data_IF_094641908992
#
_entry.id   IF_094641908992
#
_cell.length_a   1.000
_cell.length_b   1.000
_cell.length_c   1.000
_cell.angle_alpha   90.00
_cell.angle_beta   90.00
_cell.angle_gamma   90.00
#
_symmetry.space_group_name_H-M   'P 1'
#
loop_
_entity.id
_entity.type
_entity.pdbx_description
1 polymer ?
#
# COMPACT_ATOMS: atom_id res chain seq x y z
N UNK A 1 -28.36 27.59 19.40
CA UNK A 1 -26.96 27.82 19.50
C UNK A 1 -26.67 29.04 18.70
N UNK A 2 -25.55 29.73 19.03
CA UNK A 2 -25.02 30.91 17.94
C UNK A 2 -24.12 30.26 17.16
N UNK A 3 -23.94 31.27 15.98
CA UNK A 3 -23.31 30.54 14.97
C UNK A 3 -21.48 30.40 15.47
N UNK A 4 -21.00 31.57 16.07
CA UNK A 4 -19.97 31.34 16.97
C UNK A 4 -19.78 29.67 17.60
N UNK A 5 -20.44 29.47 18.92
CA UNK A 5 -20.47 28.27 19.12
C UNK A 5 -20.55 26.94 17.92
N UNK A 6 -21.09 27.30 17.00
CA UNK A 6 -21.04 26.25 15.97
C UNK A 6 -19.78 25.71 15.95
N UNK A 7 -18.98 26.86 15.75
CA UNK A 7 -17.70 26.49 14.58
C UNK A 7 -16.63 26.35 16.03
N UNK A 8 -17.03 26.52 17.13
CA UNK A 8 -16.05 25.95 18.20
C UNK A 8 -16.12 24.55 18.64
N UNK A 9 -17.57 24.66 18.31
CA UNK A 9 -17.78 22.78 18.29
C UNK A 9 -17.54 22.06 17.68
N UNK A 10 -17.64 22.50 15.93
CA UNK A 10 -17.00 21.67 15.23
C UNK A 10 -15.40 21.58 15.18
N UNK A 11 -14.61 23.04 15.77
CA UNK A 11 -13.02 23.01 15.44
C UNK A 11 -12.76 21.67 16.80
N UNK A 12 -13.36 22.10 17.97
CA UNK A 12 -13.35 21.09 19.46
C UNK A 12 -13.30 19.40 18.66
N UNK A 13 -14.13 19.26 18.50
CA UNK A 13 -14.49 17.97 17.68
C UNK A 13 -13.80 17.46 16.73
N UNK A 14 -13.61 18.19 15.58
CA UNK A 14 -12.33 17.75 14.34
C UNK A 14 -11.11 17.56 15.14
N UNK A 15 -10.32 18.73 16.46
CA UNK A 15 -9.16 18.78 16.90
C UNK A 15 -9.23 17.58 18.05
N UNK A 16 -10.52 16.51 18.29
CA UNK A 16 -10.30 15.32 19.36
C UNK A 16 -10.49 14.55 18.05
N UNK A 17 -11.16 14.16 16.86
CA UNK A 17 -11.00 13.21 16.47
C UNK A 17 -9.38 12.77 15.53
N UNK A 18 -8.56 13.87 15.46
CA UNK A 18 -7.24 14.29 14.97
C UNK A 18 -6.54 13.77 15.95
N UNK A 19 -6.73 13.63 17.40
CA UNK A 19 -5.80 13.01 18.40
C UNK A 19 -6.26 11.60 18.35
N UNK A 20 -7.18 11.15 18.30
CA UNK A 20 -7.62 9.94 18.66
C UNK A 20 -7.01 9.36 17.25
N UNK A 21 -6.93 10.08 15.88
CA UNK A 21 -6.23 9.00 14.73
C UNK A 21 -4.95 9.64 14.86
N UNK A 22 -4.15 10.80 15.42
CA UNK A 22 -3.00 10.38 15.77
C UNK A 22 -1.86 9.35 16.36
N UNK A 23 -2.91 9.19 17.59
CA UNK A 23 -2.65 7.80 18.59
C UNK A 23 -2.82 6.98 17.99
N UNK A 24 -3.70 6.51 17.13
CA UNK A 24 -3.85 5.28 16.72
C UNK A 24 -3.21 4.78 15.73
N UNK A 25 -2.82 5.67 14.79
CA UNK A 25 -2.10 5.45 14.02
C UNK A 25 -0.63 5.42 14.00
N UNK A 26 -0.11 6.20 14.80
CA UNK A 26 1.34 6.45 15.28
C UNK A 26 2.03 5.31 16.39
N UNK A 27 0.20 4.80 16.72
CA UNK A 27 1.04 3.51 17.67
C UNK A 27 0.99 2.26 16.59
N UNK A 28 0.50 2.50 15.81
CA UNK A 28 0.04 1.25 14.94
C UNK A 28 1.14 0.92 13.79
N UNK A 29 1.78 2.08 13.61
CA UNK A 29 2.99 2.22 12.93
C UNK A 29 4.56 2.80 13.30
N UNK A 30 4.57 2.71 14.97
CA UNK A 30 5.67 2.93 15.89
C UNK A 30 6.26 4.35 15.19
N UNK A 31 5.41 5.52 14.58
CA UNK A 31 5.86 6.38 14.34
C UNK A 31 4.86 7.48 14.38
N UNK A 32 5.42 8.97 14.52
CA UNK A 32 4.56 9.74 14.48
C UNK A 32 4.02 10.29 13.27
N UNK A 33 2.42 9.89 12.79
CA UNK A 33 1.75 10.06 11.72
C UNK A 33 0.81 11.10 12.24
N UNK A 34 0.94 12.23 11.08
CA UNK A 34 -0.26 13.42 11.39
C UNK A 34 -1.15 12.48 10.28
N UNK A 35 -2.73 12.16 10.50
CA UNK A 35 -3.68 11.85 10.11
C UNK A 35 -4.02 13.04 9.56
N UNK A 36 -4.87 12.33 8.09
CA UNK A 36 -6.20 13.36 7.68
C UNK A 36 -5.52 14.78 6.43
N UNK A 37 -6.51 14.92 5.76
CA UNK A 37 -6.16 15.60 4.87
C UNK A 37 -5.58 17.35 4.98
N UNK A 38 -5.83 18.07 5.75
CA UNK A 38 -5.21 18.74 6.49
C UNK A 38 -4.21 19.09 7.14
N UNK A 39 -3.38 19.70 7.21
CA UNK A 39 -1.74 20.05 7.66
C UNK A 39 -1.99 19.97 9.17
N UNK A 40 -3.27 20.73 9.35
CA UNK A 40 -2.94 21.18 10.80
C UNK A 40 -3.75 19.96 11.45
N UNK A 41 -4.19 20.17 13.03
CA UNK A 41 -4.40 19.19 14.03
C UNK A 41 -6.12 18.85 13.87
N UNK A 42 -6.65 18.80 12.74
CA UNK A 42 -8.29 18.59 12.57
C UNK A 42 -8.55 18.00 11.56
N UNK A 43 -9.42 16.68 12.03
CA UNK A 43 -9.96 15.68 10.73
C UNK A 43 -11.38 16.20 10.94
N UNK A 44 -11.70 16.81 9.46
CA UNK A 44 -13.12 17.17 10.01
C UNK A 44 -14.24 16.61 9.82
N UNK A 45 -14.55 15.52 9.39
CA UNK A 45 -15.15 14.32 9.61
C UNK A 45 -15.88 14.34 10.77
N UNK A 46 -15.27 14.08 11.94
CA UNK A 46 -15.34 13.89 13.04
C UNK A 46 -16.13 15.52 13.38
N UNK A 47 -15.79 16.35 13.40
CA UNK A 47 -16.45 17.87 13.51
C UNK A 47 -17.73 17.82 12.34
N UNK A 48 -18.36 17.35 11.62
CA UNK A 48 -19.28 17.47 11.14
C UNK A 48 -20.12 16.31 11.59
N UNK A 49 -19.74 15.47 11.48
CA UNK A 49 -20.49 13.93 12.70
C UNK A 49 -21.16 14.93 13.81
N UNK A 50 -20.34 15.25 14.84
CA UNK A 50 -20.41 15.61 15.80
C UNK A 50 -21.55 16.93 15.83
N UNK A 51 -21.40 17.90 14.68
CA UNK A 51 -22.02 18.91 14.27
C UNK A 51 -23.56 18.37 14.12
N UNK A 52 -23.60 17.49 13.54
CA UNK A 52 -25.08 16.50 12.84
C UNK A 52 -25.72 15.88 14.05
N UNK A 53 -25.47 14.64 14.72
CA UNK A 53 -25.95 14.65 15.95
C UNK A 53 -25.82 15.67 16.75
N UNK A 54 -25.13 17.28 17.35
CA UNK A 54 -25.88 17.62 18.62
C UNK A 54 -27.08 18.51 17.73
N UNK A 55 -27.06 19.07 16.85
CA UNK A 55 -28.38 19.67 16.13
C UNK A 55 -29.22 19.45 16.48
N UNK A 56 -28.92 17.73 15.70
CA UNK A 56 -30.25 17.00 15.65
C UNK A 56 -30.59 16.13 16.98
N UNK A 57 -29.67 16.05 17.92
CA UNK A 57 -30.23 15.51 19.04
C UNK A 57 -31.36 15.72 19.92
N UNK A 58 -32.06 17.06 20.30
CA UNK A 58 -32.81 17.22 20.84
C UNK A 58 -34.10 16.78 20.00
N UNK A 59 -34.38 16.42 18.98
CA UNK A 59 -35.25 15.73 17.95
C UNK A 59 -35.44 14.55 17.70
N UNK A 60 -34.26 13.72 18.27
CA UNK A 60 -34.07 12.42 18.12
C UNK A 60 -34.03 12.15 19.62
N UNK A 61 -34.10 12.47 20.54
CA UNK A 61 -34.01 12.28 22.03
C UNK A 61 -35.25 11.97 22.16
N UNK A 62 -36.51 11.93 21.71
CA UNK A 62 -37.76 11.51 22.16
C UNK A 62 -37.65 10.42 21.96
N UNK A 63 -37.16 9.93 21.16
CA UNK A 63 -37.41 8.25 20.49
C UNK A 63 -36.38 7.25 21.61
N UNK A 64 -36.71 5.93 21.62
CA UNK A 64 -36.47 4.91 22.46
C UNK A 64 -35.03 4.81 21.89
N UNK A 65 -34.08 4.20 22.78
CA UNK A 65 -32.92 4.07 22.36
C UNK A 65 -32.17 3.57 21.18
N UNK A 66 -33.19 2.20 20.82
CA UNK A 66 -32.69 1.33 19.33
C UNK A 66 -33.31 2.53 18.15
N UNK A 67 -33.98 2.83 18.47
CA UNK A 67 -34.54 3.86 17.38
C UNK A 67 -33.17 5.09 17.31
N UNK A 68 -33.02 5.47 17.86
CA UNK A 68 -31.61 6.67 17.88
C UNK A 68 -30.43 6.22 17.99
N UNK A 69 -30.58 4.71 17.93
CA UNK A 69 -28.83 4.08 17.46
C UNK A 69 -28.92 4.17 15.92
N UNK A 70 -30.37 3.82 15.59
CA UNK A 70 -30.59 3.61 14.14
C UNK A 70 -30.52 4.83 13.05
N UNK A 71 -30.65 6.04 13.94
CA UNK A 71 -30.72 7.25 13.08
C UNK A 71 -29.65 8.05 12.77
N UNK A 72 -28.76 7.74 14.06
CA UNK A 72 -27.40 8.24 14.24
C UNK A 72 -26.84 7.69 13.40
N UNK A 73 -27.02 6.17 13.58
CA UNK A 73 -26.27 5.07 12.17
C UNK A 73 -26.22 5.47 11.16
N UNK A 74 -27.01 5.73 10.45
CA UNK A 74 -27.41 6.42 9.24
C UNK A 74 -26.98 7.57 8.91
N UNK A 75 -27.01 8.64 9.95
CA UNK A 75 -26.15 10.05 9.60
C UNK A 75 -24.97 9.76 9.27
N UNK A 76 -24.57 9.07 10.36
CA UNK A 76 -22.90 9.39 10.16
C UNK A 76 -22.34 8.52 9.22
N UNK A 77 -23.05 7.19 8.73
CA UNK A 77 -22.60 6.62 7.32
C UNK A 77 -23.30 7.08 6.26
N UNK A 78 -23.98 8.51 6.08
CA UNK A 78 -24.07 9.36 4.92
C UNK A 78 -23.05 10.08 4.87
N UNK A 79 -22.48 10.56 6.41
CA UNK A 79 -21.55 11.72 6.02
C UNK A 79 -20.28 10.62 5.91
N UNK A 80 -19.88 9.94 6.22
CA UNK A 80 -18.82 8.88 5.75
C UNK A 80 -18.94 8.76 4.10
N UNK A 81 -20.21 7.96 3.35
CA UNK A 81 -20.35 8.15 2.17
C UNK A 81 -19.97 9.00 1.45
N UNK A 82 -21.14 10.46 1.58
CA UNK A 82 -20.31 11.57 1.04
C UNK A 82 -19.29 12.10 0.80
N UNK A 83 -18.33 11.94 2.22
CA UNK A 83 -16.79 12.48 2.16
C UNK A 83 -16.23 11.34 1.81
N UNK A 84 -16.33 10.23 1.18
CA UNK A 84 -15.18 9.50 0.43
C UNK A 84 -16.07 9.78 -0.54
N UNK A 85 -16.88 10.10 -0.97
CA UNK A 85 -17.41 10.32 -2.88
C UNK A 85 -17.10 11.44 -3.09
N UNK A 86 -16.94 12.72 -2.14
CA UNK A 86 -16.25 13.81 -2.47
C UNK A 86 -14.78 13.96 -2.76
N UNK A 87 -14.23 12.97 -1.77
CA UNK A 87 -12.62 12.86 -2.41
C UNK A 87 -12.32 11.62 -3.15
N UNK A 88 -13.16 10.96 -3.82
CA UNK A 88 -12.77 10.20 -4.56
C UNK A 88 -13.10 11.26 -6.09
N UNK A 89 -14.65 12.07 -6.00
CA UNK A 89 -15.09 12.56 -7.60
C UNK A 89 -14.09 13.47 -7.44
N UNK A 90 -13.88 14.59 -6.96
CA UNK A 90 -12.56 15.94 -6.80
C UNK A 90 -11.63 15.59 -6.29
N UNK A 91 -11.09 14.93 -5.76
CA UNK A 91 -9.47 14.41 -5.24
C UNK A 91 -9.13 13.39 -5.80
N UNK A 92 -9.95 12.68 -6.49
CA UNK A 92 -9.64 11.89 -6.68
C UNK A 92 -8.27 10.32 -6.23
N UNK A 93 -9.03 10.26 -4.66
CA UNK A 93 -8.45 10.08 -3.89
C UNK A 93 -9.21 9.27 -3.19
N UNK A 94 -9.00 7.66 -2.44
CA UNK A 94 -9.52 7.16 -1.84
C UNK A 94 -9.11 6.78 -0.69
N UNK A 95 -10.04 7.39 0.65
CA UNK A 95 -8.89 8.17 2.13
C UNK A 95 -9.43 6.62 3.10
N UNK A 96 -9.88 5.58 2.46
CA UNK A 96 -10.50 4.29 3.45
C UNK A 96 -11.11 3.05 2.40
N UNK A 97 -10.89 1.79 2.37
CA UNK A 97 -11.49 1.34 1.52
C UNK A 97 -11.85 -0.14 2.43
N UNK A 98 -13.00 -0.58 2.54
CA UNK A 98 -13.91 -1.47 3.06
C UNK A 98 -14.28 -2.59 2.13
N UNK A 99 -13.67 -2.73 1.12
CA UNK A 99 -14.33 -3.41 0.32
C UNK A 99 -14.18 -5.12 0.44
N UNK A 100 -13.07 -5.36 1.72
CA UNK A 100 -13.43 -6.75 2.04
C UNK A 100 -13.87 -6.85 3.04
N UNK A 101 -14.76 -6.05 3.92
CA UNK A 101 -15.64 -5.82 4.70
C UNK A 101 -16.88 -6.54 4.77
N UNK A 102 -17.75 -7.38 5.11
CA UNK A 102 -19.03 -7.48 4.95
C UNK A 102 -20.27 -6.53 4.54
N UNK A 103 -21.21 -6.75 3.87
CA UNK A 103 -22.42 -5.48 3.79
C UNK A 103 -21.59 -4.15 3.45
N UNK A 104 -20.54 -4.27 2.89
CA UNK A 104 -19.89 -2.68 2.49
C UNK A 104 -20.27 -2.35 0.96
N UNK A 105 -21.24 -1.00 0.66
CA UNK A 105 -21.19 -0.25 -0.49
C UNK A 105 -20.26 0.11 -1.24
N UNK A 106 -19.78 -0.47 -2.02
CA UNK A 106 -18.32 0.61 -3.29
C UNK A 106 -17.70 0.56 -2.44
N UNK A 107 -17.09 -0.25 -1.28
CA UNK A 107 -15.69 -0.21 -0.05
C UNK A 107 -15.86 0.94 0.44
N UNK A 108 -16.59 2.18 0.54
CA UNK A 108 -16.78 3.30 1.29
C UNK A 108 -17.45 3.29 2.17
N UNK A 109 -18.54 2.50 2.57
CA UNK A 109 -19.22 2.32 3.89
C UNK A 109 -19.38 1.00 4.01
N UNK A 110 -19.53 0.16 5.82
CA UNK A 110 -19.98 -0.39 6.08
C UNK A 110 -20.89 -1.16 6.98
N UNK A 111 -21.70 -2.30 6.97
CA UNK A 111 -22.55 -2.10 8.27
C UNK A 111 -21.78 -2.44 9.98
N UNK A 112 -20.56 -3.07 9.19
CA UNK A 112 -19.47 -3.00 10.77
C UNK A 112 -19.19 -1.86 11.19
N UNK A 113 -18.54 -0.94 10.50
CA UNK A 113 -18.15 0.44 10.90
C UNK A 113 -19.60 1.49 11.12
N UNK A 114 -20.76 1.21 10.31
CA UNK A 114 -22.04 2.30 11.10
C UNK A 114 -22.51 1.29 12.18
N UNK A 115 -22.39 0.26 12.23
CA UNK A 115 -22.74 0.47 13.38
C UNK A 115 -22.15 0.57 14.80
N UNK A 116 -20.48 0.68 14.45
CA UNK A 116 -19.70 1.36 15.60
C UNK A 116 -20.10 2.60 15.65
N UNK A 117 -20.23 3.65 14.57
CA UNK A 117 -20.74 4.75 14.58
C UNK A 117 -21.75 4.83 15.03
N UNK A 118 -22.65 4.27 15.21
CA UNK A 118 -24.24 4.34 16.07
C UNK A 118 -24.24 4.29 17.50
N UNK A 119 -23.12 3.35 18.07
CA UNK A 119 -22.89 3.12 18.99
C UNK A 119 -22.14 4.43 19.43
N UNK A 120 -21.31 4.48 18.95
CA UNK A 120 -20.54 6.12 19.64
C UNK A 120 -21.07 7.21 18.72
N UNK A 121 -22.08 7.25 18.58
CA UNK A 121 -23.04 8.55 18.29
C UNK A 121 -23.65 8.71 19.86
N UNK A 122 -24.68 7.49 19.94
CA UNK A 122 -25.26 7.42 21.43
C UNK A 122 -24.34 7.95 22.49
N UNK A 123 -23.09 7.39 22.94
CA UNK A 123 -22.00 7.64 24.00
C UNK A 123 -21.72 9.39 23.89
N UNK A 124 -21.75 9.29 22.55
CA UNK A 124 -21.20 10.90 22.41
C UNK A 124 -22.31 11.71 22.54
N UNK A 125 -23.71 11.48 22.37
CA UNK A 125 -24.57 12.51 22.71
C UNK A 125 -25.16 12.81 24.45
N UNK A 126 -24.96 11.54 24.24
CA UNK A 126 -25.55 11.27 25.77
C UNK A 126 -24.75 11.82 27.44
N UNK A 127 -23.57 11.23 26.59
CA UNK A 127 -22.43 11.27 27.76
C UNK A 127 -20.91 12.79 27.21
N UNK A 128 -20.67 12.93 26.13
CA UNK A 128 -19.33 13.38 25.51
C UNK A 128 -20.02 14.63 25.66
N UNK A 129 -20.86 14.94 24.99
CA UNK A 129 -21.20 16.06 24.16
C UNK A 129 -21.60 17.28 25.54
N UNK A 130 -22.71 16.67 26.64
CA UNK A 130 -23.14 17.83 27.31
C UNK A 130 -22.27 18.36 28.28
N UNK A 131 -21.37 17.70 28.68
CA UNK A 131 -20.14 18.64 29.69
C UNK A 131 -19.28 19.57 28.68
N UNK A 132 -19.15 19.15 27.29
CA UNK A 132 -18.46 19.83 26.29
C UNK A 132 -19.16 21.30 26.45
N UNK A 133 -20.48 21.25 25.90
CA UNK A 133 -21.60 21.90 25.68
C UNK A 133 -21.40 23.31 27.16
N UNK A 134 -21.53 22.57 28.17
CA UNK A 134 -21.74 23.67 29.15
C UNK A 134 -20.36 24.42 29.12
N UNK A 135 -18.81 24.03 28.73
CA UNK A 135 -17.66 24.79 29.08
C UNK A 135 -17.93 25.64 27.64
N UNK A 136 -17.98 25.12 26.52
CA UNK A 136 -18.15 25.94 25.61
C UNK A 136 -19.25 27.50 25.52
N UNK A 137 -20.19 27.00 26.12
CA UNK A 137 -21.00 27.67 26.23
C UNK A 137 -21.08 28.89 27.24
N UNK A 138 -19.84 28.64 28.37
CA UNK A 138 -19.37 29.65 29.29
C UNK A 138 -18.61 31.08 28.66
N UNK A 139 -18.24 30.73 27.71
CA UNK A 139 -17.79 32.21 26.56
C UNK A 139 -18.58 33.40 26.40
N UNK A 140 -18.35 34.54 26.61
CA UNK A 140 -19.13 35.59 26.49
C UNK A 140 -18.74 35.52 25.05
N UNK A 141 -20.44 36.10 24.50
CA UNK A 141 -20.53 36.32 23.12
C UNK A 141 -19.81 37.08 22.18
N UNK A 142 -18.64 38.18 22.80
CA UNK A 142 -17.42 38.09 22.32
C UNK A 142 -16.47 37.33 22.18
N UNK A 143 -15.95 37.16 23.47
CA UNK A 143 -15.00 35.82 23.16
C UNK A 143 -15.52 35.01 22.31
N UNK A 144 -16.33 34.42 22.31
CA UNK A 144 -17.01 33.17 21.32
C UNK A 144 -16.37 33.58 19.86
N UNK A 145 -16.96 35.11 19.45
CA UNK A 145 -16.94 35.79 18.45
C UNK A 145 -15.65 36.13 17.83
N UNK A 146 -14.75 36.45 18.37
CA UNK A 146 -13.33 36.75 18.44
C UNK A 146 -12.63 35.07 17.94
N UNK A 147 -13.27 34.10 19.29
CA UNK A 147 -11.97 32.90 18.90
C UNK A 147 -12.45 32.19 17.70
N UNK A 148 -13.58 32.32 17.51
CA UNK A 148 -14.82 31.41 16.15
C UNK A 148 -13.80 31.94 14.82
N UNK A 149 -13.91 33.14 14.70
CA UNK A 149 -13.14 33.64 13.91
C UNK A 149 -11.68 33.88 13.24
N UNK A 150 -10.88 33.63 14.38
CA UNK A 150 -9.68 33.22 14.55
C UNK A 150 -9.74 31.82 13.96
N UNK A 151 -10.54 30.73 14.50
CA UNK A 151 -10.54 29.23 14.59
C UNK A 151 -10.94 29.11 12.72
N UNK A 152 -11.88 30.05 12.46
CA UNK A 152 -12.16 29.78 11.25
C UNK A 152 -11.15 30.29 9.79
N UNK A 153 -10.71 31.12 10.04
CA UNK A 153 -9.47 31.86 9.32
C UNK A 153 -8.68 30.77 9.14
N UNK A 154 -7.96 29.79 10.40
CA UNK A 154 -6.69 29.13 10.22
C UNK A 154 -7.48 28.14 9.43
N UNK A 155 -8.78 27.45 9.50
CA UNK A 155 -8.99 26.38 9.06
C UNK A 155 -9.32 26.46 7.70
N UNK A 156 -9.71 27.49 6.97
CA UNK A 156 -9.57 28.06 5.63
C UNK A 156 -8.29 28.26 4.90
N UNK A 157 -7.34 28.83 5.81
CA UNK A 157 -5.69 28.96 5.64
C UNK A 157 -5.42 27.42 5.48
N UNK A 158 -5.90 26.40 6.07
CA UNK A 158 -5.07 25.15 5.88
C UNK A 158 -6.01 24.04 4.96
N UNK A 159 -7.02 24.60 4.83
CA UNK A 159 -7.98 23.78 3.88
C UNK A 159 -6.98 24.11 2.17
N UNK A 160 -7.02 25.95 2.02
CA UNK A 160 -6.08 26.33 1.21
C UNK A 160 -5.07 25.74 0.67
N UNK A 161 -4.11 25.22 1.58
CA UNK A 161 -2.82 24.67 1.44
C UNK A 161 -2.86 23.40 1.47
N UNK A 162 -3.77 22.71 2.08
CA UNK A 162 -3.81 21.33 1.98
C UNK A 162 -4.77 20.63 0.07
N UNK A 163 -5.48 21.62 -0.11
CA UNK A 163 -5.67 21.60 -1.63
C UNK A 163 -4.73 21.90 -2.86
N UNK A 164 -3.79 23.16 -2.29
CA UNK A 164 -2.72 23.02 -3.00
C UNK A 164 -1.37 22.17 -2.94
N UNK A 165 -1.48 21.17 -1.80
CA UNK A 165 -0.41 20.53 -1.49
C UNK A 165 -0.85 19.24 -2.34
N UNK A 166 -1.88 18.74 -2.92
CA UNK A 166 -2.76 17.27 -3.12
C UNK A 166 -2.56 17.27 -4.60
N UNK A 167 -2.53 18.86 -5.02
CA UNK A 167 -3.07 19.19 -6.46
C UNK A 167 -1.31 18.91 -7.45
N UNK A 168 -0.17 19.74 -5.93
CA UNK A 168 1.02 19.30 -6.30
C UNK A 168 1.38 18.38 -6.53
N UNK A 169 0.79 17.23 -5.21
CA UNK A 169 1.55 15.61 -5.14
C UNK A 169 1.03 15.38 -6.69
N UNK A 170 -0.48 15.50 -7.19
CA UNK A 170 -0.70 14.58 -8.57
C UNK A 170 -0.13 14.98 -9.69
N UNK A 171 0.30 16.34 -9.75
CA UNK A 171 1.28 17.17 -10.42
C UNK A 171 2.61 16.67 -10.81
N UNK A 172 3.14 16.60 -9.66
CA UNK A 172 4.77 15.61 -9.60
C UNK A 172 4.10 13.85 -9.55
N UNK A 173 3.71 13.55 -9.51
CA UNK A 173 3.55 12.34 -9.66
C UNK A 173 3.42 12.17 -11.34
N UNK A 174 2.24 12.54 -11.88
CA UNK A 174 2.34 12.65 -13.29
C UNK A 174 3.88 13.18 -13.87
N UNK A 175 4.49 13.97 -13.23
CA UNK A 175 5.61 14.23 -13.87
C UNK A 175 6.72 13.12 -13.76
N UNK A 176 6.76 12.89 -12.17
CA UNK A 176 7.72 11.32 -12.52
C UNK A 176 7.32 10.45 -13.17
N UNK A 177 5.73 9.94 -13.33
CA UNK A 177 5.38 8.96 -14.17
C UNK A 177 5.61 9.30 -15.61
N UNK A 178 5.97 10.38 -16.50
CA UNK A 178 6.12 10.89 -17.71
C UNK A 178 7.37 11.04 -17.33
N UNK A 179 8.30 11.80 -17.09
CA UNK A 179 9.80 11.99 -17.22
C UNK A 179 10.89 11.17 -16.28
N UNK A 180 10.59 10.30 -15.95
CA UNK A 180 11.10 9.67 -15.09
C UNK A 180 12.58 9.13 -15.15
N UNK A 181 12.58 8.86 -17.03
CA UNK A 181 13.78 8.21 -17.41
C UNK A 181 14.88 9.48 -17.82
N UNK A 182 14.42 10.87 -17.64
CA UNK A 182 14.82 12.08 -17.53
C UNK A 182 15.34 12.68 -16.46
N UNK A 183 15.35 12.01 -15.29
CA UNK A 183 15.34 13.13 -13.93
C UNK A 183 16.73 12.54 -13.65
N UNK A 184 17.21 13.56 -12.68
CA UNK A 184 18.54 12.93 -11.82
C UNK A 184 18.12 12.14 -10.76
N UNK A 185 18.70 11.25 -9.87
CA UNK A 185 18.42 10.54 -8.48
C UNK A 185 17.97 11.80 -7.61
N UNK A 186 18.70 12.63 -7.44
CA UNK A 186 18.34 13.67 -6.34
C UNK A 186 17.00 14.46 -6.77
N UNK A 187 16.70 14.57 -8.20
CA UNK A 187 15.32 15.26 -8.14
C UNK A 187 14.17 14.37 -8.39
N UNK A 188 14.05 12.92 -8.73
CA UNK A 188 13.45 11.69 -7.81
C UNK A 188 13.55 11.76 -6.36
N UNK A 189 14.31 11.66 -5.66
CA UNK A 189 14.36 11.83 -3.88
C UNK A 189 13.69 13.07 -3.76
N UNK A 190 13.84 14.51 -4.39
CA UNK A 190 13.29 15.41 -3.96
C UNK A 190 11.69 15.37 -3.64
N UNK A 191 11.35 14.81 -5.43
CA UNK A 191 9.52 14.63 -5.71
C UNK A 191 9.12 13.53 -4.56
N UNK A 192 9.70 12.66 -4.06
CA UNK A 192 9.32 11.74 -3.28
C UNK A 192 9.11 12.22 -1.78
N UNK A 193 10.11 12.96 -1.45
CA UNK A 193 10.14 13.50 -0.19
C UNK A 193 9.21 14.57 0.00
N UNK A 194 8.71 15.23 -1.04
CA UNK A 194 7.39 15.96 -1.16
C UNK A 194 6.21 15.40 -0.88
N UNK A 195 6.13 14.20 -1.02
CA UNK A 195 4.73 13.37 -1.04
C UNK A 195 5.00 12.90 0.64
N UNK A 196 5.94 12.68 0.81
CA UNK A 196 5.81 11.59 2.35
C UNK A 196 5.20 11.79 3.36
N UNK A 197 4.44 13.00 3.24
CA UNK A 197 3.19 13.42 4.14
C UNK A 197 2.26 12.58 3.81
N UNK A 198 1.58 12.80 2.61
CA UNK A 198 0.41 12.17 1.95
C UNK A 198 0.49 11.03 1.89
N UNK A 199 1.62 10.39 1.53
CA UNK A 199 1.73 8.75 1.70
C UNK A 199 1.82 8.07 2.83
N UNK A 200 2.11 8.92 3.92
CA UNK A 200 2.31 8.71 5.34
C UNK A 200 0.34 8.93 5.95
N UNK A 201 -0.08 9.80 5.42
CA UNK A 201 -1.49 10.38 5.78
C UNK A 201 -2.87 8.69 5.23
N UNK A 202 -2.41 8.67 3.79
CA UNK A 202 -3.33 7.88 3.20
C UNK A 202 -2.18 6.69 2.77
N UNK A 203 -2.40 5.99 3.24
CA UNK A 203 -1.27 4.27 2.97
C UNK A 203 -2.12 3.72 2.01
N UNK A 204 -3.25 4.10 2.05
CA UNK A 204 -4.11 3.28 0.84
C UNK A 204 -4.51 3.58 -0.30
N UNK A 205 -3.74 4.99 -0.64
CA UNK A 205 -4.01 5.85 -1.68
C UNK A 205 -3.76 4.60 -3.10
N UNK A 206 -4.63 4.44 -3.91
CA UNK A 206 -4.80 3.67 -4.65
C UNK A 206 -4.37 4.34 -6.09
N UNK A 207 -2.81 4.56 -6.43
CA UNK A 207 -2.52 5.42 -7.32
C UNK A 207 -2.51 4.92 -8.71
N UNK A 208 -3.24 3.10 -8.88
CA UNK A 208 -4.07 2.68 -10.64
C UNK A 208 -5.46 3.50 -10.57
N UNK A 209 -5.51 4.51 -10.30
CA UNK A 209 -7.15 5.11 -10.69
C UNK A 209 -7.14 6.58 -11.41
N UNK A 210 -6.90 6.40 -13.10
CA UNK A 210 -7.42 7.74 -13.54
C UNK A 210 -6.25 7.40 -14.74
N UNK A 211 -5.51 6.80 -15.34
CA UNK A 211 -4.89 6.99 -16.55
C UNK A 211 -6.33 6.25 -17.62
N UNK A 212 -7.19 7.02 -18.59
CA UNK A 212 -8.15 6.80 -19.35
C UNK A 212 -8.87 5.74 -19.49
N UNK A 213 -9.79 5.22 -18.70
CA UNK A 213 -10.78 3.79 -18.45
C UNK A 213 -10.35 2.75 -20.02
N UNK A 214 -10.17 3.73 -20.89
CA UNK A 214 -9.98 3.06 -22.50
C UNK A 214 -8.40 2.56 -22.84
N UNK A 215 -7.39 3.44 -22.18
CA UNK A 215 -6.03 2.98 -22.02
C UNK A 215 -6.11 1.44 -21.34
N UNK A 216 -6.66 1.16 -19.80
CA UNK A 216 -6.25 0.58 -19.21
C UNK A 216 -7.17 -0.95 -19.38
N UNK A 217 -7.91 -0.87 -20.43
CA UNK A 217 -8.68 -1.71 -20.45
C UNK A 217 -8.11 -2.94 -21.59
N UNK A 218 -7.41 -1.99 -22.60
CA UNK A 218 -6.65 -2.20 -23.86
C UNK A 218 -5.36 -3.00 -23.66
N UNK A 219 -4.71 -2.19 -22.40
CA UNK A 219 -3.30 -2.77 -21.80
C UNK A 219 -3.76 -3.91 -21.02
N UNK A 220 -5.28 -3.93 -20.09
CA UNK A 220 -5.08 -4.96 -19.34
C UNK A 220 -5.36 -6.31 -20.15
N UNK A 221 -6.09 -6.31 -21.25
CA UNK A 221 -6.53 -7.30 -22.37
C UNK A 221 -5.27 -7.55 -23.21
N UNK A 222 -4.28 -6.46 -23.44
CA UNK A 222 -3.44 -6.74 -23.94
C UNK A 222 -2.11 -7.68 -23.53
N UNK A 223 -2.54 -6.93 -21.74
CA UNK A 223 -0.80 -7.57 -21.08
C UNK A 223 -1.73 -8.94 -20.21
N UNK A 224 -2.84 -9.80 -20.05
CA UNK A 224 -3.71 -10.86 -20.26
C UNK A 224 -3.50 -12.10 -21.05
N UNK A 225 -3.41 -11.49 -22.73
CA UNK A 225 -3.43 -12.55 -23.36
C UNK A 225 -1.57 -12.38 -23.73
N UNK A 226 -0.91 -12.00 -23.36
CA UNK A 226 0.77 -11.95 -22.94
C UNK A 226 1.10 -12.73 -21.67
N UNK A 227 0.32 -12.53 -20.79
CA UNK A 227 0.60 -13.35 -19.63
C UNK A 227 0.21 -14.84 -19.79
N UNK A 228 -0.91 -15.02 -20.50
CA UNK A 228 -1.69 -16.32 -20.37
C UNK A 228 -0.02 -17.14 -21.44
N UNK A 229 0.20 -16.49 -22.64
CA UNK A 229 1.17 -17.01 -23.38
C UNK A 229 2.14 -17.30 -23.00
N UNK A 230 2.96 -16.35 -21.95
CA UNK A 230 4.09 -16.47 -21.02
C UNK A 230 3.96 -17.41 -20.54
N UNK A 231 2.60 -17.86 -19.74
CA UNK A 231 2.54 -18.91 -18.47
C UNK A 231 2.58 -20.36 -19.07
N UNK A 232 2.12 -20.19 -20.26
CA UNK A 232 1.99 -21.86 -21.02
C UNK A 232 3.40 -22.06 -21.42
N UNK A 233 4.38 -21.10 -22.27
CA UNK A 233 5.79 -21.14 -22.48
C UNK A 233 6.49 -21.61 -21.36
N UNK A 234 6.10 -21.23 -20.18
CA UNK A 234 7.45 -21.30 -18.87
C UNK A 234 6.51 -22.26 -18.67
N UNK A 235 5.26 -23.19 -18.28
CA UNK A 235 4.97 -24.46 -18.16
C UNK A 235 5.59 -25.34 -18.58
N UNK A 236 5.50 -25.29 -20.03
CA UNK A 236 6.31 -26.11 -20.57
C UNK A 236 7.71 -26.30 -21.03
N UNK A 237 8.18 -25.20 -20.38
CA UNK A 237 10.19 -25.20 -20.01
C UNK A 237 10.16 -25.80 -19.21
N UNK A 238 9.30 -26.03 -17.79
CA UNK A 238 9.57 -26.69 -16.75
C UNK A 238 8.70 -28.02 -16.95
N UNK A 239 8.44 -27.81 -17.93
CA UNK A 239 7.59 -29.76 -18.20
C UNK A 239 8.95 -30.12 -18.96
N UNK A 240 9.43 -29.75 -20.11
CA UNK A 240 10.83 -30.03 -21.14
C UNK A 240 11.68 -31.08 -19.53
N UNK A 241 12.06 -32.49 -20.21
CA UNK A 241 13.33 -33.00 -19.42
C UNK A 241 14.71 -32.70 -20.06
N UNK A 242 14.68 -31.46 -20.65
CA UNK A 242 15.92 -31.64 -21.46
C UNK A 242 17.26 -31.06 -20.57
N UNK A 243 18.45 -31.28 -20.57
CA UNK A 243 19.12 -31.11 -19.64
C UNK A 243 19.64 -29.47 -20.04
N UNK A 244 19.91 -29.03 -18.87
CA UNK A 244 19.96 -27.03 -19.07
C UNK A 244 21.41 -27.61 -20.01
N UNK A 245 21.29 -26.02 -20.96
CA UNK A 245 22.17 -25.84 -22.06
C UNK A 245 23.55 -25.95 -21.75
N UNK A 246 24.69 -26.32 -22.83
CA UNK A 246 25.57 -25.57 -22.92
C UNK A 246 26.07 -24.20 -22.71
N UNK A 247 25.46 -23.75 -23.18
CA UNK A 247 25.37 -22.07 -23.38
C UNK A 247 25.18 -21.35 -21.88
N UNK A 248 24.20 -21.53 -21.65
CA UNK A 248 23.35 -21.49 -20.43
C UNK A 248 24.47 -21.32 -19.40
N UNK A 249 24.99 -22.54 -19.00
CA UNK A 249 26.01 -22.49 -17.59
C UNK A 249 27.35 -21.83 -18.40
N UNK A 250 27.55 -21.45 -19.60
CA UNK A 250 29.23 -20.87 -19.59
C UNK A 250 28.37 -19.05 -19.22
N UNK A 251 27.07 -19.07 -19.78
CA UNK A 251 26.87 -17.22 -19.35
C UNK A 251 27.12 -17.45 -18.04
N UNK A 252 26.52 -18.07 -17.04
CA UNK A 252 26.63 -17.89 -15.89
C UNK A 252 27.57 -18.38 -14.77
N UNK A 253 28.54 -19.33 -15.29
CA UNK A 253 29.29 -20.25 -14.96
C UNK A 253 30.04 -18.99 -13.66
N UNK A 254 30.68 -17.69 -13.93
CA UNK A 254 31.03 -17.16 -13.28
C UNK A 254 30.48 -16.53 -11.88
N UNK A 255 28.81 -16.70 -12.06
CA UNK A 255 27.90 -16.32 -11.10
C UNK A 255 27.77 -17.65 -10.14
N UNK A 256 27.49 -18.74 -10.54
CA UNK A 256 27.35 -19.98 -9.74
C UNK A 256 28.76 -20.57 -9.29
N UNK A 257 29.91 -20.34 -9.54
CA UNK A 257 31.07 -20.58 -8.99
C UNK A 257 31.69 -19.40 -8.16
N UNK A 258 31.26 -18.49 -7.72
CA UNK A 258 31.37 -17.79 -7.15
C UNK A 258 30.93 -18.00 -5.06
N UNK A 259 31.54 -17.56 -4.56
CA UNK A 259 31.78 -18.28 -2.67
C UNK A 259 30.91 -17.37 -2.26
N UNK A 260 30.16 -16.01 -2.08
CA UNK A 260 29.76 -15.25 -1.99
C UNK A 260 28.02 -15.47 -2.43
N UNK A 261 27.99 -15.69 -3.67
CA UNK A 261 27.11 -16.47 -4.17
C UNK A 261 26.03 -17.77 -4.03
N UNK A 262 27.46 -18.61 -3.52
CA UNK A 262 26.78 -19.97 -3.10
C UNK A 262 26.13 -19.82 -1.80
N UNK A 263 26.41 -18.83 -0.68
CA UNK A 263 26.03 -18.63 0.74
C UNK A 263 24.49 -18.65 0.34
N UNK A 264 24.09 -18.52 -1.12
CA UNK A 264 22.53 -18.54 -0.91
C UNK A 264 21.78 -20.07 -0.58
N UNK A 265 22.48 -20.76 -0.90
CA UNK A 265 22.15 -22.13 -0.53
C UNK A 265 21.67 -22.17 0.70
N UNK A 266 22.20 -21.89 1.54
CA UNK A 266 22.32 -21.81 3.08
C UNK A 266 20.65 -20.88 3.56
N UNK A 267 20.01 -19.73 2.94
CA UNK A 267 18.90 -19.12 3.16
C UNK A 267 17.83 -19.70 2.19
N UNK A 268 16.75 -19.46 2.67
CA UNK A 268 15.49 -20.07 2.42
C UNK A 268 14.57 -18.90 1.88
N UNK A 269 13.92 -19.48 0.76
CA UNK A 269 12.50 -18.98 0.17
C UNK A 269 11.53 -19.79 0.23
N UNK A 270 10.95 -20.39 0.89
CA UNK A 270 9.84 -21.07 1.21
C UNK A 270 10.41 -22.57 1.11
N UNK A 271 10.51 -23.51 0.11
CA UNK A 271 10.93 -25.10 0.47
C UNK A 271 12.38 -25.32 -0.45
N UNK A 272 12.74 -23.94 -1.10
CA UNK A 272 13.73 -23.88 -2.11
C UNK A 272 15.09 -23.11 -1.14
N UNK A 273 15.96 -23.13 -1.38
CA UNK A 273 17.18 -21.83 -1.31
C UNK A 273 17.01 -21.34 -1.90
N UNK A 274 17.27 -19.55 -1.53
CA UNK A 274 17.21 -18.80 -2.20
C UNK A 274 17.88 -18.55 -3.69
N UNK A 275 19.18 -19.62 -3.60
CA UNK A 275 19.93 -20.07 -5.01
C UNK A 275 19.16 -21.00 -5.85
N UNK A 276 18.50 -22.11 -5.50
CA UNK A 276 17.58 -22.87 -6.06
C UNK A 276 16.68 -21.93 -6.44
N UNK A 277 16.00 -21.19 -6.10
CA UNK A 277 14.87 -20.21 -7.14
C UNK A 277 15.48 -19.02 -7.69
N UNK A 278 16.40 -18.48 -7.55
CA UNK A 278 17.29 -18.01 -8.67
C UNK A 278 17.72 -18.26 -9.64
N UNK A 279 18.35 -19.67 -9.72
CA UNK A 279 18.55 -20.61 -10.86
C UNK A 279 17.38 -21.04 -11.55
N UNK A 280 16.19 -21.58 -11.28
CA UNK A 280 15.07 -21.65 -11.30
C UNK A 280 14.71 -20.76 -12.97
N UNK A 281 14.56 -19.46 -12.10
CA UNK A 281 14.14 -18.06 -12.42
C UNK A 281 15.24 -17.38 -13.91
N UNK A 282 16.51 -17.27 -13.52
CA UNK A 282 17.38 -17.39 -14.44
C UNK A 282 17.33 -18.36 -15.61
N UNK A 283 17.00 -19.40 -15.53
CA UNK A 283 16.89 -20.70 -16.75
C UNK A 283 15.78 -20.09 -17.45
N UNK A 284 14.62 -20.28 -16.45
CA UNK A 284 13.74 -19.74 -17.76
C UNK A 284 13.73 -18.35 -18.36
N UNK A 285 14.17 -17.46 -17.66
CA UNK A 285 14.23 -16.35 -18.49
C UNK A 285 14.75 -16.22 -19.19
N UNK A 286 15.64 -16.98 -19.28
CA UNK A 286 17.22 -17.50 -20.57
C UNK A 286 16.71 -17.55 -21.91
N UNK A 287 15.67 -18.66 -21.64
CA UNK A 287 14.95 -19.71 -22.76
C UNK A 287 13.63 -18.76 -22.92
N UNK A 288 12.97 -18.12 -22.23
CA UNK A 288 12.02 -17.06 -22.65
C UNK A 288 12.76 -15.90 -23.81
N UNK A 289 14.09 -15.28 -23.49
CA UNK A 289 14.19 -14.14 -23.77
C UNK A 289 14.92 -14.69 -25.32
N UNK A 290 15.67 -15.95 -25.33
CA UNK A 290 16.05 -16.51 -26.26
C UNK A 290 14.82 -16.88 -27.71
N UNK A 291 14.01 -17.09 -26.87
CA UNK A 291 12.63 -17.46 -27.65
C UNK A 291 12.21 -16.43 -28.49
N UNK A 292 12.27 -14.77 -27.60
CA UNK A 292 11.88 -13.73 -28.44
C UNK A 292 13.02 -12.96 -28.45
N UNK A 293 14.09 -13.86 -29.10
CA UNK A 293 15.36 -12.83 -29.65
C UNK A 293 15.89 -11.61 -29.15
N UNK A 294 15.58 -11.64 -27.46
CA UNK A 294 16.07 -10.74 -27.11
C UNK A 294 17.48 -11.16 -26.21
N UNK A 295 17.87 -10.06 -25.26
CA UNK A 295 19.38 -9.96 -24.42
C UNK A 295 19.03 -11.58 -23.47
N UNK A 296 18.92 -12.64 -23.80
CA UNK A 296 19.13 -13.85 -22.96
C UNK A 296 20.46 -13.84 -22.01
N UNK A 297 21.68 -13.47 -22.53
CA UNK A 297 23.05 -12.86 -21.38
C UNK A 297 22.54 -12.53 -20.30
N UNK A 298 22.11 -10.83 -20.67
CA UNK A 298 21.58 -10.12 -19.38
C UNK A 298 20.17 -10.84 -18.86
N UNK A 299 19.51 -10.85 -19.30
CA UNK A 299 18.01 -12.06 -18.63
C UNK A 299 19.03 -13.47 -17.72
N UNK A 300 19.60 -13.57 -18.14
CA UNK A 300 20.16 -14.99 -17.50
C UNK A 300 20.91 -14.65 -15.89
N UNK A 301 21.90 -13.65 -16.14
CA UNK A 301 22.58 -13.39 -15.34
C UNK A 301 21.64 -12.46 -14.08
N UNK A 302 21.04 -11.20 -15.06
CA UNK A 302 20.40 -10.57 -14.11
C UNK A 302 19.27 -11.06 -13.63
N UNK A 303 18.83 -12.42 -13.87
CA UNK A 303 17.90 -13.03 -12.76
C UNK A 303 18.50 -13.69 -12.16
N UNK A 304 20.10 -14.47 -12.12
CA UNK A 304 20.57 -14.98 -11.38
C UNK A 304 20.72 -14.21 -9.78
N UNK A 305 21.01 -13.01 -10.28
CA UNK A 305 21.37 -12.28 -9.21
C UNK A 305 20.14 -11.21 -8.21
N UNK A 306 18.62 -11.70 -8.67
CA UNK A 306 17.75 -10.76 -8.53
C UNK A 306 17.85 -10.61 -6.75
N UNK A 307 17.96 -11.89 -6.38
CA UNK A 307 17.63 -12.19 -5.29
C UNK A 307 18.79 -12.14 -4.39
N UNK A 308 20.36 -11.35 -4.60
CA UNK A 308 21.60 -11.78 -3.67
C UNK A 308 21.48 -11.27 -2.81
N UNK A 309 20.80 -11.62 -1.40
CA UNK A 309 20.86 -10.93 0.07
C UNK A 309 21.45 -12.34 0.89
N UNK A 310 22.14 -11.78 1.51
CA UNK A 310 22.62 -13.06 2.60
C UNK A 310 22.62 -12.81 3.90
N UNK A 311 20.48 -13.00 3.82
CA UNK A 311 19.97 -12.98 5.37
C UNK A 311 18.62 -13.52 5.35
N UNK A 312 18.22 -14.50 6.27
CA UNK A 312 16.96 -15.20 6.45
C UNK A 312 15.61 -13.71 6.59
N UNK A 313 14.99 -13.53 5.94
CA UNK A 313 14.32 -12.47 6.06
C UNK A 313 12.57 -13.05 7.35
N UNK A 314 12.51 -14.26 7.18
CA UNK A 314 11.82 -14.95 7.69
C UNK A 314 11.75 -15.15 9.22
N UNK A 315 13.51 -14.84 9.61
CA UNK A 315 13.74 -15.54 10.97
C UNK A 315 13.32 -14.46 11.95
N UNK A 316 12.60 -14.41 13.03
CA UNK A 316 12.06 -13.76 13.75
C UNK A 316 13.04 -13.18 15.01
N UNK A 317 14.13 -13.93 14.70
CA UNK A 317 15.10 -13.98 15.88
C UNK A 317 16.46 -12.96 15.89
N UNK A 318 17.38 -12.25 14.41
CA UNK A 318 17.89 -11.38 14.26
C UNK A 318 17.40 -10.26 14.83
N UNK A 319 18.34 -9.55 15.25
CA UNK A 319 17.57 -8.31 16.54
C UNK A 319 18.13 -7.04 15.93
N UNK A 320 18.92 -7.26 14.79
CA UNK A 320 20.04 -6.03 13.42
C UNK A 320 18.72 -5.71 12.47
N UNK A 321 17.70 -6.63 11.63
CA UNK A 321 17.05 -6.50 10.82
C UNK A 321 15.62 -5.91 11.71
N UNK A 322 15.63 -4.76 11.80
CA UNK A 322 14.62 -3.85 12.48
C UNK A 322 13.17 -4.40 11.41
N UNK A 323 12.12 -5.12 12.40
CA UNK A 323 10.89 -5.57 12.60
C UNK A 323 9.54 -4.90 11.35
N UNK A 324 10.19 -4.03 10.38
CA UNK A 324 9.50 -2.74 9.93
C UNK A 324 9.60 -3.20 8.50
N UNK A 325 8.39 -3.65 7.81
CA UNK A 325 7.34 -3.43 7.12
C UNK A 325 7.96 -3.45 5.42
N UNK A 326 9.16 -2.81 5.24
CA UNK A 326 9.26 -3.18 3.68
C UNK A 326 10.72 -3.92 3.15
N UNK A 327 10.78 -5.27 3.22
CA UNK A 327 11.73 -6.07 2.59
C UNK A 327 11.66 -6.15 1.24
N UNK A 328 9.98 -6.32 0.33
CA UNK A 328 10.21 -6.27 -0.84
C UNK A 328 10.34 -4.85 -1.29
N UNK A 329 10.93 -3.82 -0.68
CA UNK A 329 11.35 -2.68 -1.55
C UNK A 329 12.77 -2.61 -1.25
N UNK A 330 13.48 -3.08 -0.06
CA UNK A 330 14.85 -2.70 0.30
C UNK A 330 15.84 -3.94 -0.43
N UNK A 331 14.89 -5.16 -0.40
CA UNK A 331 16.15 -6.48 -0.88
C UNK A 331 16.78 -6.02 -2.22
N UNK A 332 15.80 -5.29 -3.35
CA UNK A 332 16.43 -5.05 -4.56
C UNK A 332 17.73 -4.14 -4.82
N UNK A 333 17.68 -3.24 -3.53
CA UNK A 333 18.82 -2.32 -3.17
C UNK A 333 19.70 -3.04 -2.36
N UNK A 334 19.66 -3.90 -1.71
CA UNK A 334 20.90 -4.91 -1.28
C UNK A 334 21.26 -6.08 -2.18
N UNK A 335 20.64 -6.84 -3.23
CA UNK A 335 20.66 -7.58 -4.14
C UNK A 335 21.93 -7.01 -5.10
N UNK A 336 21.34 -5.53 -5.40
CA UNK A 336 22.42 -4.71 -6.26
C UNK A 336 24.02 -4.63 -6.02
N UNK A 337 23.75 -4.15 -4.32
CA UNK A 337 25.05 -3.61 -3.84
C UNK A 337 25.72 -5.22 -3.92
N UNK A 338 25.22 -5.69 -3.52
CA UNK A 338 26.22 -6.98 -3.27
C UNK A 338 26.50 -7.78 -4.57
N UNK A 339 25.78 -7.64 -5.69
CA UNK A 339 25.57 -8.29 -7.11
C UNK A 339 26.98 -7.22 -7.83
N UNK A 340 26.96 -5.66 -7.26
CA UNK A 340 27.85 -5.03 -7.83
C UNK A 340 29.21 -4.96 -7.21
N UNK A 341 29.52 -5.42 -5.62
CA UNK A 341 30.86 -5.67 -5.23
C UNK A 341 31.64 -7.26 -6.07
N UNK A 342 30.91 -7.95 -6.29
CA UNK A 342 31.43 -9.13 -6.57
C UNK A 342 31.77 -9.40 -8.58
N UNK A 343 30.50 -8.61 -9.17
CA UNK A 343 30.56 -9.02 -10.63
C UNK A 343 30.36 -7.44 -11.24
N UNK A 344 30.94 -7.23 -12.33
CA UNK A 344 30.26 -6.32 -13.67
C UNK A 344 29.21 -6.23 -14.09
N UNK A 345 28.41 -5.31 -13.75
CA UNK A 345 26.86 -5.31 -14.31
C UNK A 345 26.71 -4.45 -15.70
N UNK A 346 25.63 -4.58 -16.63
CA UNK A 346 25.53 -3.71 -17.52
C UNK A 346 23.89 -3.43 -16.91
N UNK A 347 23.76 -2.11 -17.50
CA UNK A 347 22.31 -1.30 -17.13
C UNK A 347 21.08 -2.43 -17.59
N UNK A 348 21.00 -3.63 -18.17
CA UNK A 348 19.53 -4.45 -18.06
C UNK A 348 19.94 -5.09 -16.92
N UNK A 349 20.78 -5.97 -16.64
CA UNK A 349 21.14 -6.31 -15.52
C UNK A 349 21.17 -5.64 -13.81
N UNK A 350 21.18 -4.37 -14.00
CA UNK A 350 20.70 -3.74 -12.72
C UNK A 350 19.28 -3.44 -12.90
N UNK A 351 18.52 -3.37 -13.78
CA UNK A 351 17.19 -3.18 -13.80
C UNK A 351 16.54 -4.14 -13.65
N UNK A 352 16.98 -5.51 -14.22
CA UNK A 352 16.19 -6.68 -13.64
C UNK A 352 16.30 -6.86 -11.73
N UNK A 353 17.84 -6.41 -11.62
CA UNK A 353 17.90 -6.65 -10.05
C UNK A 353 17.18 -5.58 -9.47
N UNK A 354 17.08 -4.22 -9.80
CA UNK A 354 16.39 -3.54 -8.60
C UNK A 354 15.02 -3.33 -9.08
N UNK A 355 14.83 -4.09 -9.83
CA UNK A 355 12.98 -3.86 -10.84
C UNK A 355 11.88 -4.80 -10.23
N UNK A 356 12.83 -5.93 -10.34
CA UNK A 356 11.95 -7.38 -10.24
C UNK A 356 10.78 -7.32 -9.40
N UNK A 357 10.42 -6.47 -8.46
CA UNK A 357 9.60 -6.63 -7.52
C UNK A 357 7.99 -5.75 -7.95
N UNK A 358 8.10 -4.79 -9.07
CA UNK A 358 7.66 -4.29 -9.52
C UNK A 358 5.95 -5.41 -10.02
N UNK A 359 4.90 -4.98 -10.09
CA UNK A 359 4.62 -3.92 -9.07
C UNK A 359 4.09 -3.52 -7.80
N UNK A 360 5.18 -4.51 -6.64
CA UNK A 360 5.36 -4.19 -5.19
C UNK A 360 5.71 -3.01 -5.35
N UNK A 361 7.01 -2.42 -5.93
CA UNK A 361 8.09 -1.22 -6.45
C UNK A 361 7.35 -0.50 -7.28
N UNK A 362 7.30 0.61 -7.14
CA UNK A 362 6.12 1.80 -8.10
C UNK A 362 7.13 1.80 -8.88
N UNK A 363 8.54 1.61 -9.58
CA UNK A 363 9.39 2.06 -10.61
C UNK A 363 8.75 0.68 -11.38
N UNK A 364 8.26 0.98 -12.60
CA UNK A 364 8.24 -0.65 -13.88
C UNK A 364 9.49 -0.49 -14.44
N UNK A 365 9.99 -1.95 -14.76
CA UNK A 365 11.21 -2.25 -15.72
C UNK A 365 11.36 -1.53 -16.67
N UNK A 366 13.06 -1.36 -17.13
CA UNK A 366 13.29 -0.18 -18.66
C UNK A 366 13.10 -1.39 -19.57
N UNK A 367 13.73 -2.34 -19.47
CA UNK A 367 13.36 -3.32 -20.49
C UNK A 367 13.05 -4.42 -20.78
N UNK A 368 12.79 -5.20 -22.25
CA UNK A 368 12.17 -6.12 -22.02
C UNK A 368 12.25 -7.03 -21.59
N UNK A 369 13.57 -7.39 -20.98
CA UNK A 369 14.25 -8.44 -20.32
C UNK A 369 13.70 -8.65 -18.86
N UNK A 370 14.08 -7.37 -18.03
CA UNK A 370 13.53 -7.33 -16.87
C UNK A 370 11.54 -7.53 -16.65
N UNK A 371 11.32 -6.79 -17.82
CA UNK A 371 9.84 -7.41 -18.00
C UNK A 371 9.63 -9.10 -17.77
N UNK A 372 10.26 -9.79 -18.52
CA UNK A 372 10.42 -11.07 -18.52
C UNK A 372 10.99 -11.98 -17.34
N UNK A 373 12.05 -11.27 -16.60
CA UNK A 373 11.91 -11.65 -15.74
C UNK A 373 11.58 -11.19 -14.45
N UNK A 374 11.08 -10.30 -13.91
CA UNK A 374 10.06 -9.84 -13.44
C UNK A 374 8.96 -10.57 -13.08
N UNK A 375 8.38 -11.14 -13.97
CA UNK A 375 6.84 -12.02 -14.64
C UNK A 375 7.35 -13.66 -14.14
N UNK A 376 8.40 -14.10 -14.78
CA UNK A 376 9.15 -15.62 -14.38
C UNK A 376 8.90 -15.81 -12.63
N UNK A 377 9.84 -14.69 -12.00
CA UNK A 377 9.84 -14.59 -10.57
C UNK A 377 8.85 -14.69 -10.41
N UNK A 378 7.77 -13.98 -10.18
CA UNK A 378 6.51 -14.36 -9.51
C UNK A 378 5.97 -15.36 -9.81
N UNK A 379 5.87 -15.64 -11.14
CA UNK A 379 5.40 -17.20 -11.76
C UNK A 379 5.88 -18.66 -10.54
N UNK A 380 7.34 -18.40 -10.70
CA UNK A 380 7.95 -19.67 -10.24
C UNK A 380 8.31 -19.48 -8.44
N UNK A 381 7.82 -18.47 -8.18
CA UNK A 381 7.46 -18.38 -6.61
C UNK A 381 5.97 -18.27 -5.94
N UNK A 382 5.15 -17.93 -6.70
CA UNK A 382 3.85 -18.84 -6.67
C UNK A 382 3.57 -20.13 -6.60
N UNK A 383 4.52 -21.32 -7.68
CA UNK A 383 4.11 -22.36 -7.75
C UNK A 383 4.82 -22.63 -6.65
N UNK A 384 6.10 -22.61 -6.18
CA UNK A 384 7.02 -22.93 -4.77
C UNK A 384 6.01 -23.18 -3.70
N UNK A 385 4.74 -21.95 -3.58
CA UNK A 385 4.12 -21.61 -2.51
C UNK A 385 3.11 -22.16 -2.67
N UNK A 386 2.38 -22.86 -3.66
CA UNK A 386 1.21 -23.77 -3.65
C UNK A 386 1.90 -25.14 -3.77
N UNK A 387 3.04 -25.22 -4.24
CA UNK A 387 3.71 -26.49 -3.75
C UNK A 387 3.80 -27.05 -2.12
N UNK A 388 4.05 -26.15 -1.40
CA UNK A 388 3.92 -25.83 -0.02
C UNK A 388 2.86 -26.02 0.51
N UNK A 389 1.84 -25.37 0.12
CA UNK A 389 0.72 -25.64 0.95
C UNK A 389 -0.04 -27.08 0.24
N UNK A 390 0.03 -27.50 -0.80
CA UNK A 390 -0.71 -28.84 -0.99
C UNK A 390 0.56 -29.46 0.09
N UNK A 391 1.92 -29.92 0.19
CA UNK A 391 2.23 -30.72 1.02
C UNK A 391 2.46 -30.56 2.28
N UNK A 392 1.81 -29.26 3.18
CA UNK A 392 1.63 -28.77 4.19
C UNK A 392 -0.36 -29.91 4.73
N UNK A 393 -0.90 -29.61 3.20
CA UNK A 393 -2.02 -30.35 3.56
C UNK A 393 -2.38 -31.51 3.69
N UNK A 394 -1.27 -32.19 2.77
CA UNK A 394 -1.31 -33.90 2.72
C UNK A 394 -0.35 -33.79 4.00
N UNK A 395 0.23 -33.50 5.07
CA UNK A 395 0.76 -33.55 5.91
C UNK A 395 0.22 -33.68 6.97
N UNK A 396 -0.96 -32.63 6.75
CA UNK A 396 -2.02 -32.29 8.25
C UNK A 396 -3.22 -34.07 7.81
N UNK A 397 -3.34 -33.64 6.56
CA UNK A 397 -4.43 -35.07 6.21
C UNK A 397 -3.76 -36.60 6.87
N UNK A 398 -2.20 -36.78 6.91
CA UNK A 398 -1.97 -38.04 7.25
C UNK A 398 -1.44 -37.88 9.02
N UNK A 399 -1.34 -36.44 9.61
CA UNK A 399 -1.07 -36.01 11.27
C UNK A 399 -2.69 -36.82 11.60
N UNK A 400 -3.78 -35.70 11.00
CA UNK A 400 -5.05 -35.91 11.19
C UNK A 400 -5.67 -37.99 10.79
N UNK A 401 -4.70 -38.75 10.05
CA UNK A 401 -5.20 -39.95 9.76
C UNK A 401 -4.70 -40.84 10.85
N UNK A 402 -3.31 -40.53 11.35
CA UNK A 402 -3.19 -41.20 12.30
C UNK A 402 -3.19 -40.63 13.95
N UNK A 403 -3.53 -39.54 14.13
CA UNK A 403 -4.70 -38.88 15.44
C UNK A 403 -6.40 -39.46 15.72
N UNK A 404 -6.50 -40.49 14.40
CA UNK A 404 -7.80 -40.91 14.18
C UNK A 404 -7.93 -42.62 14.21
N UNK A 405 -6.90 -43.30 14.08
CA UNK A 405 -6.35 -45.00 14.48
C UNK A 405 -5.95 -44.76 15.77
#
# INVERSE_FOLDING_TARGET
MNYSNIILFFAFYSFCGWIIEVIYRSATNKKLINPGFLFGPFVPIYGFGALFITLLHQEIYIYQIPLQFLIYAIILTAIEYVTGEIFESFFQLKLWDYSDNRFNYKGKVCLLFSTGWGILALIFANYIHPPIYSIITKFSNTEATILSAIIFAYLITDMIFSIISLKKFRENLLYLYERYSSLSNAEVQRIIKSFKRILNAFPDINLQFKFDSQINAKLKEMAGRVMIKLSENIDSILKERKPIEDEYNNIVEDILTNEEFLKLKNFYHHNSSIYEHAKIVSYISYRLCKLLNLDYVSAARGALLHDFFLYDWRNHDEPELAKDKYHGIEHPKIALENAQKHFTLNEIEKDIITKHMWPLTLIPPRYQESFIVTFTDKYVATKEFLNEFKNKQFGFKKILKILRN
#
